data_IF_912172545616
#
_entry.id   IF_912172545616
#
_cell.length_a   1.000
_cell.length_b   1.000
_cell.length_c   1.000
_cell.angle_alpha   90.00
_cell.angle_beta   90.00
_cell.angle_gamma   90.00
#
_symmetry.space_group_name_H-M   'P 1'
#
loop_
_entity.id
_entity.type
_entity.pdbx_description
1 polymer ?
#
# COMPACT_ATOMS: atom_id res chain seq x y z
N UNK A 1 -27.28 18.85 14.81
CA UNK A 1 -26.36 17.99 15.40
C UNK A 1 -27.19 17.10 16.54
N UNK A 2 -27.11 16.06 16.30
CA UNK A 2 -27.73 15.02 17.25
C UNK A 2 -26.34 14.93 17.95
N UNK A 3 -26.56 15.58 19.42
CA UNK A 3 -25.44 15.25 20.21
C UNK A 3 -25.69 13.92 20.92
N UNK A 4 -24.88 12.79 20.62
CA UNK A 4 -25.12 11.48 21.27
C UNK A 4 -24.86 11.68 22.86
N UNK A 5 -25.95 11.06 23.28
CA UNK A 5 -26.17 11.02 24.68
C UNK A 5 -25.03 10.17 25.67
N UNK A 6 -24.55 9.09 24.98
CA UNK A 6 -23.59 8.38 25.52
C UNK A 6 -22.14 8.76 24.96
N UNK A 7 -21.36 9.63 25.72
CA UNK A 7 -19.82 10.15 25.94
C UNK A 7 -19.51 8.72 26.19
N UNK A 8 -19.47 7.75 26.45
CA UNK A 8 -18.86 6.65 25.98
C UNK A 8 -18.68 6.18 25.20
N UNK A 9 -17.57 6.52 24.10
CA UNK A 9 -17.04 6.08 23.32
C UNK A 9 -16.47 4.63 23.55
N UNK A 10 -16.34 4.18 22.03
CA UNK A 10 -15.61 2.28 22.51
C UNK A 10 -14.07 2.64 23.26
N UNK A 11 -13.67 1.78 24.18
CA UNK A 11 -12.91 1.63 24.93
C UNK A 11 -11.30 1.40 24.18
N UNK A 12 -10.52 2.93 24.06
CA UNK A 12 -9.74 2.40 23.14
C UNK A 12 -8.63 1.27 23.19
N UNK A 13 -8.70 0.09 24.24
CA UNK A 13 -7.92 -1.37 24.01
C UNK A 13 -8.71 -1.83 22.91
N UNK A 14 -10.25 -1.52 22.87
CA UNK A 14 -10.63 -3.12 21.83
C UNK A 14 -10.54 -1.96 20.02
N UNK A 15 -10.41 -0.59 20.33
CA UNK A 15 -9.90 -0.20 18.92
C UNK A 15 -8.77 -0.66 18.68
N UNK A 16 -7.72 -0.80 19.29
CA UNK A 16 -6.13 -1.52 19.34
C UNK A 16 -6.72 -2.73 18.92
N UNK A 17 -7.07 -3.54 19.30
CA UNK A 17 -6.99 -5.27 18.64
C UNK A 17 -8.00 -4.91 17.42
N UNK A 18 -9.17 -4.16 17.36
CA UNK A 18 -9.51 -4.39 16.18
C UNK A 18 -8.52 -4.13 15.11
N UNK A 19 -7.67 -2.89 14.99
CA UNK A 19 -7.13 -2.46 14.18
C UNK A 19 -5.85 -3.47 14.02
N UNK A 20 -4.88 -3.57 15.42
CA UNK A 20 -4.45 -5.18 14.84
C UNK A 20 -5.03 -6.46 14.39
N UNK A 21 -6.46 -6.80 14.64
CA UNK A 21 -7.08 -7.96 13.61
C UNK A 21 -6.86 -7.56 12.27
N UNK A 22 -7.41 -6.12 12.15
CA UNK A 22 -7.29 -5.89 10.49
C UNK A 22 -6.29 -5.75 9.70
N UNK A 23 -5.25 -5.58 10.71
CA UNK A 23 -3.75 -5.37 9.95
C UNK A 23 -3.45 -6.90 9.72
N UNK A 24 -3.81 -8.03 10.94
CA UNK A 24 -3.26 -9.07 10.46
C UNK A 24 -3.65 -10.02 9.86
N UNK A 25 -5.29 -9.48 9.17
CA UNK A 25 -5.98 -10.66 8.10
C UNK A 25 -5.50 -9.82 6.85
N UNK A 26 -5.53 -8.67 6.92
CA UNK A 26 -4.59 -8.13 5.48
C UNK A 26 -3.31 -8.46 5.60
N UNK A 27 -2.76 -8.69 6.36
CA UNK A 27 -1.35 -9.01 5.83
C UNK A 27 -1.10 -10.85 6.03
N UNK A 28 -2.00 -11.22 6.70
CA UNK A 28 -2.51 -12.62 5.97
C UNK A 28 -2.38 -13.10 5.09
N UNK A 29 -3.59 -12.34 4.57
CA UNK A 29 -4.02 -12.19 2.75
C UNK A 29 -3.12 -12.14 1.65
N UNK A 30 -2.23 -11.31 1.82
CA UNK A 30 -1.30 -11.06 1.19
C UNK A 30 0.03 -11.74 1.14
N UNK A 31 -0.24 -11.86 2.34
CA UNK A 31 0.89 -13.72 2.01
C UNK A 31 0.53 -14.50 1.85
N UNK A 32 -0.96 -14.80 1.58
CA UNK A 32 -1.65 -16.18 1.49
C UNK A 32 -1.66 -16.24 -0.23
N UNK A 33 -2.30 -15.30 -0.49
CA UNK A 33 -2.88 -14.64 -1.67
C UNK A 33 -1.36 -15.44 -3.08
N UNK A 34 -2.00 -16.34 -4.10
CA UNK A 34 -1.15 -16.53 -5.40
C UNK A 34 -0.98 -15.36 -6.58
N UNK A 35 -2.25 -14.66 -6.09
CA UNK A 35 -2.23 -13.55 -7.07
C UNK A 35 -1.53 -12.26 -6.79
N UNK A 36 -1.02 -12.13 -5.31
CA UNK A 36 -0.21 -10.95 -5.20
C UNK A 36 1.26 -11.36 -5.39
N UNK A 37 1.65 -10.76 -6.84
CA UNK A 37 3.01 -10.93 -7.19
C UNK A 37 3.43 -9.64 -7.90
N UNK A 38 4.62 -9.80 -8.17
CA UNK A 38 5.37 -8.62 -8.35
C UNK A 38 6.09 -8.38 -9.74
N UNK A 39 6.17 -7.79 -10.31
CA UNK A 39 6.50 -8.04 -11.80
C UNK A 39 7.62 -7.35 -12.26
N UNK A 40 9.17 -7.63 -12.10
CA UNK A 40 10.24 -7.43 -12.19
C UNK A 40 11.04 -7.43 -13.50
N UNK A 41 10.62 -6.48 -13.93
CA UNK A 41 11.42 -6.11 -15.46
C UNK A 41 13.16 -6.54 -15.28
N UNK A 42 13.48 -7.64 -16.06
CA UNK A 42 14.98 -8.14 -16.36
C UNK A 42 15.33 -7.66 -17.54
N UNK A 43 16.12 -6.59 -17.61
CA UNK A 43 16.58 -6.35 -18.87
C UNK A 43 17.64 -7.13 -19.06
N UNK A 44 17.05 -7.87 -20.22
CA UNK A 44 18.09 -9.29 -20.82
C UNK A 44 19.17 -8.02 -21.81
N UNK A 45 20.49 -7.54 -21.29
CA UNK A 45 21.47 -7.29 -22.19
C UNK A 45 21.55 -8.41 -23.10
N UNK A 46 21.67 -8.72 -24.04
CA UNK A 46 22.33 -9.78 -25.16
C UNK A 46 23.18 -8.54 -26.20
N UNK A 47 24.54 -9.09 -26.16
CA UNK A 47 25.65 -8.17 -26.91
C UNK A 47 25.12 -7.50 -28.37
N UNK A 48 25.22 -6.45 -28.04
CA UNK A 48 25.53 -5.45 -29.77
C UNK A 48 24.90 -5.32 -30.53
N UNK A 49 23.21 -5.60 -30.83
CA UNK A 49 22.12 -5.50 -31.23
C UNK A 49 20.96 -5.11 -30.77
N UNK A 50 20.44 -3.63 -31.36
CA UNK A 50 19.39 -3.07 -30.93
C UNK A 50 18.25 -3.83 -31.60
N UNK A 51 17.78 -5.33 -30.80
CA UNK A 51 16.96 -5.66 -31.34
C UNK A 51 15.84 -5.92 -30.00
N UNK A 52 14.65 -5.43 -30.05
CA UNK A 52 13.48 -5.40 -29.70
C UNK A 52 13.42 -5.95 -27.99
N UNK A 53 13.56 -4.57 -26.82
CA UNK A 53 13.61 -5.00 -25.14
C UNK A 53 12.42 -6.44 -25.25
N UNK A 54 12.73 -7.11 -25.41
CA UNK A 54 11.64 -8.19 -24.82
C UNK A 54 11.71 -8.30 -22.88
N UNK A 55 10.56 -7.56 -22.66
CA UNK A 55 10.52 -7.88 -21.18
C UNK A 55 10.18 -8.78 -20.83
N UNK A 56 11.29 -9.85 -20.02
CA UNK A 56 10.94 -10.82 -19.19
C UNK A 56 10.32 -10.80 -18.35
N UNK A 57 8.66 -10.49 -17.92
CA UNK A 57 8.23 -10.13 -16.90
C UNK A 57 8.12 -11.66 -16.03
N UNK A 58 9.02 -11.57 -14.85
CA UNK A 58 9.05 -12.84 -13.62
C UNK A 58 8.30 -12.32 -12.96
N UNK A 59 7.37 -13.22 -12.79
CA UNK A 59 5.92 -13.26 -11.58
C UNK A 59 7.21 -13.43 -10.42
N UNK A 60 7.41 -12.72 -9.22
CA UNK A 60 7.99 -13.07 -8.32
C UNK A 60 7.15 -12.65 -6.90
N UNK A 61 7.24 -13.67 -6.02
CA UNK A 61 6.14 -13.25 -4.55
C UNK A 61 7.07 -12.71 -3.74
N UNK A 62 7.13 -11.21 -3.56
CA UNK A 62 8.27 -10.67 -2.78
C UNK A 62 8.05 -9.42 -1.86
N UNK A 63 8.68 -9.60 -0.95
CA UNK A 63 8.31 -8.85 0.39
C UNK A 63 9.39 -7.28 0.30
N UNK A 64 8.80 -6.71 -0.94
CA UNK A 64 9.24 -5.51 -1.26
C UNK A 64 8.35 -4.31 -0.94
N UNK A 65 8.55 -3.69 -0.70
CA UNK A 65 7.78 -2.27 -0.82
C UNK A 65 8.36 -1.11 -1.07
N UNK A 66 7.76 -0.03 -2.12
CA UNK A 66 8.28 1.19 -2.70
C UNK A 66 8.17 2.25 -1.95
N UNK A 67 9.48 2.52 -1.35
CA UNK A 67 9.87 3.71 -0.26
C UNK A 67 10.35 5.15 -1.35
N UNK A 68 9.76 5.95 -1.47
CA UNK A 68 10.79 7.06 -1.83
C UNK A 68 11.78 7.66 -1.01
N UNK A 69 13.02 8.21 -1.96
CA UNK A 69 14.11 8.24 -1.23
C UNK A 69 14.93 7.13 -1.09
N UNK A 70 14.57 5.99 -1.10
CA UNK A 70 15.75 5.03 -0.97
C UNK A 70 16.45 4.48 -2.10
N UNK A 71 17.26 4.07 -2.46
CA UNK A 71 18.08 3.55 -3.68
C UNK A 71 17.30 2.45 -4.28
N UNK A 72 17.16 3.19 -5.65
CA UNK A 72 15.79 2.31 -6.44
C UNK A 72 14.56 2.38 -5.93
N UNK A 73 14.53 3.26 -5.37
CA UNK A 73 12.83 3.18 -4.74
C UNK A 73 12.11 1.93 -3.86
N UNK A 74 13.50 1.02 -4.22
CA UNK A 74 12.66 -0.43 -3.37
C UNK A 74 13.23 -0.83 -1.93
N UNK A 75 12.51 -1.03 -1.06
CA UNK A 75 13.13 -1.70 0.42
C UNK A 75 12.30 -3.42 0.13
N UNK A 76 13.90 -3.88 0.90
CA UNK A 76 13.24 -5.25 0.77
C UNK A 76 13.50 -5.98 1.80
N UNK A 77 12.77 -6.42 2.78
CA UNK A 77 12.42 -6.75 4.20
C UNK A 77 13.03 -7.73 4.20
N UNK A 78 13.46 -8.46 3.09
CA UNK A 78 14.40 -9.89 3.39
C UNK A 78 15.82 -9.51 3.77
N UNK A 79 16.49 -8.39 3.53
CA UNK A 79 17.69 -7.23 3.82
C UNK A 79 17.44 -6.94 5.16
N UNK A 80 16.62 -7.00 6.19
CA UNK A 80 17.15 -6.91 6.85
C UNK A 80 17.11 -8.12 8.30
N UNK A 81 16.76 -9.10 7.63
CA UNK A 81 16.51 -10.81 8.34
C UNK A 81 17.94 -11.95 7.91
N UNK A 82 18.74 -10.66 7.23
CA UNK A 82 20.17 -11.74 6.90
C UNK A 82 20.91 -12.86 7.40
N UNK A 83 20.30 -12.33 8.80
CA UNK A 83 21.18 -13.31 10.02
C UNK A 83 20.22 -14.02 10.34
N UNK A 84 19.05 -14.97 9.78
CA UNK A 84 18.18 -15.67 10.08
C UNK A 84 18.26 -17.02 9.29
N UNK A 85 19.68 -16.65 7.81
CA UNK A 85 20.18 -18.28 7.56
C UNK A 85 18.72 -18.06 6.36
N UNK A 86 19.08 -19.85 7.14
CA UNK A 86 17.81 -20.44 5.86
C UNK A 86 16.06 -20.29 6.47
N UNK A 87 15.99 -19.59 7.29
CA UNK A 87 14.45 -19.17 7.65
C UNK A 87 14.41 -17.57 7.06
N UNK A 88 15.13 -17.44 6.19
CA UNK A 88 15.18 -15.83 6.04
C UNK A 88 14.29 -15.25 5.58
N UNK A 89 13.20 -16.21 3.92
CA UNK A 89 12.06 -16.10 3.24
C UNK A 89 10.94 -15.62 4.28
N UNK A 90 11.05 -17.11 5.39
CA UNK A 90 9.71 -17.00 6.51
C UNK A 90 9.95 -15.73 7.37
N UNK A 91 10.77 -15.34 7.88
CA UNK A 91 11.34 -13.94 8.61
C UNK A 91 11.33 -12.94 8.05
N UNK A 92 11.36 -12.41 6.78
CA UNK A 92 11.11 -11.11 5.87
C UNK A 92 9.22 -11.37 5.74
N UNK A 93 8.80 -12.30 5.86
CA UNK A 93 7.37 -12.44 5.33
C UNK A 93 6.66 -11.84 7.25
N UNK A 94 7.27 -12.32 8.09
CA UNK A 94 6.87 -11.79 9.70
C UNK A 94 7.16 -10.70 9.98
N UNK A 95 8.04 -9.80 9.49
CA UNK A 95 8.69 -8.66 9.91
C UNK A 95 7.43 -7.81 8.55
N UNK A 96 7.16 -7.81 7.38
CA UNK A 96 6.16 -7.42 6.59
C UNK A 96 4.90 -7.73 6.98
N UNK A 97 4.38 -8.41 7.58
CA UNK A 97 3.29 -8.79 8.71
C UNK A 97 3.11 -7.24 9.43
N UNK A 98 4.04 -7.80 10.16
CA UNK A 98 4.21 -6.65 11.26
C UNK A 98 4.25 -5.29 10.49
N UNK A 99 5.02 -4.68 10.04
CA UNK A 99 4.78 -4.00 8.90
C UNK A 99 3.72 -3.69 8.49
N UNK A 100 2.59 -3.87 7.91
CA UNK A 100 1.33 -3.98 7.67
C UNK A 100 0.50 -3.44 8.67
N UNK A 101 0.48 -4.50 10.20
CA UNK A 101 -0.11 -3.97 11.21
C UNK A 101 0.39 -2.40 11.84
N UNK A 102 1.16 -2.34 11.70
CA UNK A 102 2.06 -0.74 12.35
C UNK A 102 1.29 0.21 11.45
N UNK A 103 1.72 -0.29 10.24
CA UNK A 103 0.96 0.80 9.23
C UNK A 103 -0.62 0.79 9.13
N UNK A 104 -1.31 0.07 9.40
CA UNK A 104 -3.07 0.08 9.42
C UNK A 104 -3.00 0.91 10.63
N UNK A 105 -2.30 0.67 12.02
CA UNK A 105 -2.51 1.24 13.13
C UNK A 105 -2.39 2.23 13.24
N UNK A 106 -1.20 3.06 12.88
CA UNK A 106 -0.55 3.77 12.66
C UNK A 106 -1.32 5.00 11.80
N UNK A 107 -1.83 4.75 10.88
CA UNK A 107 -2.98 5.06 9.66
C UNK A 107 -4.44 5.52 10.30
N UNK A 108 -4.78 4.68 11.03
CA UNK A 108 -6.47 4.37 11.60
C UNK A 108 -6.32 5.69 12.76
N UNK A 109 -5.14 5.25 13.75
CA UNK A 109 -4.66 6.44 14.88
C UNK A 109 -4.96 8.06 14.48
N UNK A 110 -3.78 7.94 13.13
CA UNK A 110 -3.71 8.94 12.62
C UNK A 110 -4.96 10.18 12.33
N UNK A 111 -5.86 9.25 11.27
CA UNK A 111 -7.23 9.69 10.94
C UNK A 111 -8.52 9.92 12.01
N UNK A 112 -8.45 8.98 12.92
CA UNK A 112 -8.93 9.57 14.64
C UNK A 112 -8.53 10.58 14.84
N UNK A 113 -7.16 11.04 15.38
CA UNK A 113 -6.58 12.22 15.74
C UNK A 113 -7.31 13.64 14.71
N UNK A 114 -7.15 13.39 13.18
CA UNK A 114 -7.41 14.29 12.67
C UNK A 114 -8.83 14.34 12.57
N UNK A 115 -9.69 13.80 12.55
CA UNK A 115 -11.48 13.88 13.08
C UNK A 115 -11.78 14.77 13.92
N UNK A 116 -10.82 15.40 14.84
CA UNK A 116 -11.25 16.62 15.84
C UNK A 116 -11.76 17.73 15.11
N UNK A 117 -11.62 18.26 14.20
CA UNK A 117 -12.30 19.63 13.35
C UNK A 117 -13.28 18.74 12.11
N UNK A 118 -13.83 19.74 12.28
CA UNK A 118 -14.65 20.22 11.23
C UNK A 118 -14.73 19.71 9.60
N UNK A 119 -14.64 18.55 8.78
CA UNK A 119 -13.81 18.37 7.66
C UNK A 119 -12.40 18.39 7.34
N UNK A 120 -11.97 18.55 8.46
CA UNK A 120 -10.44 18.25 8.53
C UNK A 120 -10.26 16.67 7.78
N UNK A 121 -10.85 15.58 8.71
CA UNK A 121 -10.24 14.43 8.21
C UNK A 121 -10.99 14.36 6.96
N UNK A 122 -11.78 14.38 6.66
CA UNK A 122 -12.46 14.09 5.05
C UNK A 122 -11.73 14.98 3.77
N UNK A 123 -11.67 16.27 4.11
CA UNK A 123 -10.30 17.27 3.67
C UNK A 123 -9.16 16.08 3.09
N UNK A 124 -8.43 15.64 4.22
CA UNK A 124 -7.17 15.07 3.92
C UNK A 124 -7.26 13.85 3.32
N UNK A 125 -8.59 13.30 3.61
CA UNK A 125 -8.87 11.79 3.24
C UNK A 125 -9.03 12.22 1.73
N UNK A 126 -9.77 13.13 1.02
CA UNK A 126 -9.69 13.34 -0.27
C UNK A 126 -8.60 13.40 -1.30
N UNK A 127 -7.64 14.56 -0.59
CA UNK A 127 -6.29 14.88 -1.18
C UNK A 127 -5.74 13.33 -1.15
N UNK A 128 -5.64 12.60 -0.25
CA UNK A 128 -4.24 11.32 0.03
C UNK A 128 -5.34 10.36 -1.11
N UNK A 129 -6.62 10.45 -1.50
CA UNK A 129 -7.82 9.84 -2.36
C UNK A 129 -7.02 10.13 -3.64
N UNK A 130 -7.06 11.56 -3.85
CA UNK A 130 -6.21 11.77 -5.21
C UNK A 130 -5.32 11.09 -5.28
N UNK A 131 -3.92 11.00 -4.47
CA UNK A 131 -2.87 11.14 -4.61
C UNK A 131 -2.35 9.82 -4.88
N UNK A 132 -3.31 8.80 -4.17
CA UNK A 132 -2.94 7.26 -3.90
C UNK A 132 -3.71 6.64 -5.73
N UNK A 133 -4.78 7.70 -5.74
CA UNK A 133 -5.42 7.46 -7.51
C UNK A 133 -4.45 7.32 -8.79
N UNK A 134 -3.67 8.56 -8.43
CA UNK A 134 -2.49 9.06 -9.33
C UNK A 134 -1.56 7.77 -9.42
N UNK A 135 -1.12 7.74 -8.14
CA UNK A 135 -0.49 6.39 -8.24
C UNK A 135 -0.76 5.34 -8.71
N UNK A 136 -1.71 4.65 -8.92
CA UNK A 136 -2.58 3.46 -8.78
C UNK A 136 -2.63 3.24 -10.02
N UNK A 137 -2.62 4.86 -10.71
CA UNK A 137 -2.45 4.60 -12.73
C UNK A 137 -1.57 4.36 -12.93
N UNK A 138 -0.66 5.10 -12.47
CA UNK A 138 0.93 5.09 -12.78
C UNK A 138 1.32 3.87 -12.76
N UNK A 139 1.39 3.24 -11.94
CA UNK A 139 1.42 2.24 -11.19
C UNK A 139 0.93 1.16 -12.41
N UNK A 140 -0.25 0.86 -12.77
CA UNK A 140 -0.76 0.31 -13.81
C UNK A 140 -0.59 -0.02 -14.53
N UNK A 141 0.34 1.33 -15.95
CA UNK A 141 0.68 1.39 -16.91
C UNK A 141 2.39 0.89 -16.74
N UNK A 142 2.90 -0.11 -17.56
CA UNK A 142 3.97 -0.26 -17.72
C UNK A 142 5.23 1.28 -17.87
N UNK A 143 4.62 2.06 -18.77
CA UNK A 143 5.92 2.94 -19.45
C UNK A 143 6.06 4.35 -18.42
N UNK A 144 4.68 4.49 -17.91
CA UNK A 144 5.17 5.46 -16.46
C UNK A 144 5.45 5.03 -15.44
N UNK A 145 5.35 3.36 -15.20
CA UNK A 145 5.82 2.68 -13.91
C UNK A 145 7.20 2.85 -14.16
N UNK A 146 7.68 2.26 -15.39
CA UNK A 146 9.09 2.37 -15.63
C UNK A 146 9.73 3.87 -15.24
N UNK A 147 9.21 5.16 -16.37
CA UNK A 147 9.81 6.47 -16.21
C UNK A 147 9.45 6.68 -14.66
N UNK A 148 8.99 6.75 -14.14
CA UNK A 148 8.98 7.28 -12.86
C UNK A 148 9.81 5.85 -11.48
N UNK A 149 9.87 5.33 -12.09
CA UNK A 149 11.22 3.97 -11.81
C UNK A 149 10.43 3.88 -10.40
N UNK A 150 8.80 3.14 -10.25
CA UNK A 150 7.78 2.43 -9.53
C UNK A 150 7.55 1.64 -9.65
N UNK A 151 6.91 0.58 -8.42
CA UNK A 151 6.91 -0.78 -8.87
C UNK A 151 5.40 -1.13 -10.21
N UNK A 152 5.70 -1.96 -10.87
CA UNK A 152 4.32 -1.89 -11.90
C UNK A 152 3.79 -3.36 -11.33
N UNK A 153 2.28 -3.41 -10.89
CA UNK A 153 0.92 -3.48 -10.69
C UNK A 153 0.21 -4.03 -11.89
N UNK A 154 -0.22 -4.99 -12.52
CA UNK A 154 -0.64 -5.38 -13.20
C UNK A 154 -2.67 -4.66 -12.65
N UNK A 155 -3.49 -4.54 -13.34
CA UNK A 155 -4.72 -4.61 -12.54
C UNK A 155 -5.29 -3.80 -11.51
N UNK A 156 -4.15 -2.59 -11.08
CA UNK A 156 -4.36 -1.47 -10.39
C UNK A 156 -5.32 -0.41 -10.68
N UNK A 157 -5.18 -0.54 -11.94
CA UNK A 157 -6.70 0.41 -12.42
C UNK A 157 -7.74 0.35 -11.94
N UNK A 158 -7.99 -1.07 -11.30
CA UNK A 158 -9.41 -1.21 -10.63
C UNK A 158 -9.65 -0.68 -9.67
N UNK A 159 -8.18 -0.48 -8.82
CA UNK A 159 -8.17 0.80 -7.43
C UNK A 159 -8.31 2.33 -7.97
N UNK A 160 -8.38 2.58 -8.99
CA UNK A 160 -8.42 3.98 -9.34
C UNK A 160 -9.85 4.02 -9.83
N UNK A 161 -11.06 3.17 -10.13
CA UNK A 161 -12.33 3.40 -10.01
C UNK A 161 -12.61 3.53 -8.79
N UNK A 162 -12.20 2.78 -7.47
CA UNK A 162 -12.79 2.88 -6.02
C UNK A 162 -11.50 3.95 -5.43
N UNK A 163 -10.75 4.38 -6.01
CA UNK A 163 -10.05 6.12 -5.40
C UNK A 163 -11.27 7.21 -6.06
N UNK A 164 -12.08 6.87 -7.21
CA UNK A 164 -12.46 8.16 -7.51
C UNK A 164 -13.93 8.01 -7.09
N UNK A 165 -14.37 6.63 -6.65
CA UNK A 165 -15.64 6.82 -5.76
C UNK A 165 -15.47 7.66 -4.73
N UNK A 166 -14.78 7.25 -3.76
CA UNK A 166 -14.50 7.17 -2.38
C UNK A 166 -14.09 9.32 -2.45
N UNK A 167 -13.48 9.38 -3.26
CA UNK A 167 -12.82 11.19 -3.75
C UNK A 167 -13.84 11.99 -3.93
N UNK A 168 -14.98 11.26 -4.73
CA UNK A 168 -16.13 11.92 -4.96
C UNK A 168 -16.87 11.68 -4.00
N UNK A 169 -17.23 11.00 -2.96
CA UNK A 169 -18.22 10.91 -1.45
C UNK A 169 -17.50 11.56 -0.72
N UNK A 170 -16.10 12.00 -0.71
CA UNK A 170 -15.45 12.88 0.72
C UNK A 170 -15.71 13.90 0.24
N UNK A 171 -16.00 14.39 -0.97
CA UNK A 171 -15.88 16.04 -1.15
C UNK A 171 -17.28 16.08 -1.23
N UNK A 172 -18.08 15.39 -1.65
CA UNK A 172 -19.79 15.28 -1.00
C UNK A 172 -20.54 16.03 0.17
N UNK A 173 -19.55 15.34 1.04
CA UNK A 173 -19.58 14.99 2.59
C UNK A 173 -19.43 16.51 3.01
N UNK A 174 -18.42 17.39 2.26
CA UNK A 174 -17.72 18.37 2.56
C UNK A 174 -18.34 19.24 2.13
N UNK A 175 -19.28 19.18 0.93
CA UNK A 175 -20.20 20.40 0.38
C UNK A 175 -21.29 20.68 0.87
N UNK A 176 -21.87 19.60 1.84
CA UNK A 176 -22.87 19.51 2.81
C UNK A 176 -22.37 19.85 4.07
#
# INVERSE_FOLDING_TARGET
CIRDRNKEGMHGRFKIVGQVGLGLIVGLVLFMSPDVVIKENMEVRHDNVIEEVRYHTVETKSTKTTIPFLKNNNFDYANLVNWAGDYKEEAAWLVFVLMVIFVVTAVSNGANMTDGLDGLAAGTSAIIGVALGILAYMSSHFEFASFLNIMFIPGAEELVVYAAAFIGATVGFLWY
#
